data_IF_642694912279
#
_entry.id   IF_642694912279
#
_cell.length_a   1.000
_cell.length_b   1.000
_cell.length_c   1.000
_cell.angle_alpha   90.00
_cell.angle_beta   90.00
_cell.angle_gamma   90.00
#
_symmetry.space_group_name_H-M   'P 1'
#
loop_
_entity.id
_entity.type
_entity.pdbx_description
1 polymer ?
#
# COMPACT_ATOMS: atom_id res chain seq x y z
N UNK A 1 15.34 23.28 -35.36
CA UNK A 1 15.25 22.25 -34.41
C UNK A 1 15.92 21.40 -35.02
N UNK A 2 17.07 20.64 -33.86
CA UNK A 2 18.11 19.28 -34.36
C UNK A 2 17.69 18.74 -33.41
N UNK A 3 16.98 17.26 -33.39
CA UNK A 3 17.33 16.15 -32.91
C UNK A 3 18.01 15.48 -32.33
N UNK A 4 18.95 16.44 -32.42
CA UNK A 4 20.04 15.46 -31.47
C UNK A 4 19.98 15.03 -29.85
N UNK A 5 19.39 13.57 -29.97
CA UNK A 5 19.10 12.92 -28.74
C UNK A 5 19.50 11.39 -28.48
N UNK A 6 19.69 11.20 -27.53
CA UNK A 6 19.99 9.24 -27.27
C UNK A 6 18.45 9.23 -26.67
N UNK A 7 18.11 7.75 -27.57
CA UNK A 7 16.84 7.15 -26.79
C UNK A 7 17.03 5.85 -25.98
N UNK A 8 16.60 5.97 -25.20
CA UNK A 8 17.18 4.28 -24.51
C UNK A 8 15.38 3.83 -23.66
N UNK A 9 15.67 2.64 -24.18
CA UNK A 9 13.98 1.94 -23.66
C UNK A 9 14.60 1.48 -22.02
N UNK A 10 13.54 1.16 -21.18
CA UNK A 10 13.41 0.34 -19.77
C UNK A 10 12.52 -0.59 -19.97
N UNK A 11 12.66 -1.93 -19.83
CA UNK A 11 11.68 -2.82 -20.01
C UNK A 11 11.42 -3.70 -18.51
N UNK A 12 10.26 -3.06 -18.40
CA UNK A 12 9.69 -3.31 -16.96
C UNK A 12 9.38 -4.74 -17.01
N UNK A 13 9.46 -5.71 -15.69
CA UNK A 13 9.36 -7.04 -15.42
C UNK A 13 7.94 -7.43 -15.42
N UNK A 14 6.82 -6.58 -15.12
CA UNK A 14 5.60 -6.61 -15.81
C UNK A 14 5.32 -7.18 -16.98
N UNK A 15 5.21 -8.09 -17.90
CA UNK A 15 4.39 -8.31 -19.24
C UNK A 15 3.15 -7.34 -19.34
N UNK A 16 2.98 -6.76 -20.52
CA UNK A 16 1.29 -6.06 -20.67
C UNK A 16 1.38 -5.01 -19.80
N UNK A 17 2.10 -4.89 -19.13
CA UNK A 17 1.72 -4.34 -17.47
C UNK A 17 0.42 -2.29 -17.81
N UNK A 18 0.33 -2.45 -18.72
CA UNK A 18 0.23 -1.09 -19.52
C UNK A 18 -0.26 0.10 -18.38
N UNK A 19 1.18 0.48 -18.97
CA UNK A 19 1.99 1.84 -18.14
C UNK A 19 1.28 2.51 -18.65
N UNK A 20 1.13 3.68 -17.24
CA UNK A 20 -0.07 4.86 -17.76
C UNK A 20 0.65 5.98 -17.35
N UNK A 21 0.94 6.32 -15.89
CA UNK A 21 1.61 8.21 -15.36
C UNK A 21 2.88 7.41 -15.37
N UNK A 22 3.35 8.84 -14.96
CA UNK A 22 5.04 8.80 -14.63
C UNK A 22 5.12 10.03 -13.92
N UNK A 23 5.87 9.57 -12.69
CA UNK A 23 6.51 11.08 -11.79
C UNK A 23 7.96 11.04 -11.79
N UNK A 24 8.60 12.11 -11.34
CA UNK A 24 9.62 12.16 -10.89
C UNK A 24 9.37 12.16 -9.26
N UNK A 25 10.34 10.87 -8.55
CA UNK A 25 9.74 11.06 -6.90
C UNK A 25 10.71 12.23 -6.05
N UNK A 26 10.04 12.11 -4.68
CA UNK A 26 11.22 13.22 -3.91
C UNK A 26 12.56 11.86 -3.59
N UNK A 27 12.87 10.86 -3.83
CA UNK A 27 14.31 10.12 -3.68
C UNK A 27 14.49 9.97 -4.90
N UNK A 28 14.59 11.32 -5.99
CA UNK A 28 15.50 11.12 -7.20
C UNK A 28 15.16 10.10 -8.30
N UNK A 29 14.42 9.22 -7.97
CA UNK A 29 13.90 8.11 -8.96
C UNK A 29 12.60 8.44 -9.47
N UNK A 30 12.17 7.74 -10.63
CA UNK A 30 11.08 7.91 -11.20
C UNK A 30 10.10 6.64 -10.81
N UNK A 31 9.14 6.98 -10.61
CA UNK A 31 7.76 6.68 -9.97
C UNK A 31 6.17 6.38 -11.16
N UNK A 32 6.10 4.78 -11.73
CA UNK A 32 4.97 5.04 -12.96
C UNK A 32 4.16 4.25 -12.27
N UNK A 33 2.97 3.88 -13.30
CA UNK A 33 1.68 3.16 -12.22
C UNK A 33 1.75 1.93 -13.64
N UNK A 34 0.88 0.97 -13.08
CA UNK A 34 0.89 -0.63 -13.74
C UNK A 34 -0.23 -1.11 -13.93
N UNK A 35 -1.09 0.20 -15.14
CA UNK A 35 -2.65 -0.46 -14.71
C UNK A 35 -3.46 -2.12 -14.72
N UNK A 36 -2.64 -2.76 -15.75
CA UNK A 36 -3.10 -3.87 -15.57
C UNK A 36 -2.05 -4.95 -14.87
N UNK A 37 -0.75 -4.06 -14.74
CA UNK A 37 -0.09 -4.95 -13.56
C UNK A 37 -0.75 -5.08 -12.50
N UNK A 38 -1.14 -3.91 -11.58
CA UNK A 38 -1.65 -3.35 -10.21
C UNK A 38 -0.84 -3.19 -9.43
N UNK A 39 0.41 -2.58 -9.79
CA UNK A 39 1.54 -2.25 -9.13
C UNK A 39 1.95 -0.71 -9.45
N UNK A 40 2.23 -0.14 -8.70
CA UNK A 40 3.25 1.23 -8.36
C UNK A 40 4.38 0.68 -8.81
N UNK A 41 5.37 1.06 -9.83
CA UNK A 41 6.63 0.84 -10.15
C UNK A 41 7.76 2.30 -10.10
N UNK A 42 8.93 1.82 -9.34
CA UNK A 42 9.75 2.59 -9.60
C UNK A 42 11.03 2.26 -10.20
N UNK A 43 12.10 3.60 -10.87
CA UNK A 43 12.71 2.86 -11.91
C UNK A 43 14.29 4.41 -11.21
N UNK A 44 15.39 3.51 -10.74
CA UNK A 44 16.42 4.53 -10.90
C UNK A 44 16.38 5.32 -12.01
N UNK A 45 17.36 6.61 -12.06
CA UNK A 45 18.22 6.94 -13.38
C UNK A 45 19.08 6.05 -13.98
N UNK A 46 19.38 5.03 -13.44
CA UNK A 46 20.75 3.73 -13.73
C UNK A 46 19.90 3.01 -14.40
N UNK A 47 18.72 3.16 -14.34
CA UNK A 47 17.63 2.13 -14.99
C UNK A 47 17.40 0.77 -13.78
N UNK A 48 17.65 0.77 -12.84
CA UNK A 48 17.19 -0.53 -11.53
C UNK A 48 15.30 0.02 -11.62
N UNK A 49 14.59 -0.84 -11.68
CA UNK A 49 13.44 -1.02 -11.77
C UNK A 49 12.85 -2.09 -10.29
N UNK A 50 11.87 -1.58 -9.44
CA UNK A 50 11.25 -1.94 -8.15
C UNK A 50 9.49 -1.94 -8.72
N UNK A 51 8.89 -3.05 -8.31
CA UNK A 51 7.85 -2.99 -8.54
C UNK A 51 6.71 -3.05 -6.90
N UNK A 52 6.26 -2.52 -6.97
CA UNK A 52 5.33 -2.34 -5.82
C UNK A 52 3.95 -2.65 -5.71
N UNK A 53 3.36 -4.22 -5.03
CA UNK A 53 2.06 -4.77 -5.52
C UNK A 53 1.10 -3.96 -4.98
N UNK A 54 -0.17 -3.33 -5.20
CA UNK A 54 -1.43 -2.89 -4.27
C UNK A 54 -2.11 -4.14 -3.95
N UNK A 55 -2.45 -4.05 -2.65
CA UNK A 55 -3.01 -5.05 -1.71
C UNK A 55 -4.83 -4.62 -2.21
N UNK A 56 -5.17 -3.71 -2.84
CA UNK A 56 -6.29 -3.99 -3.04
C UNK A 56 -6.40 -4.60 -5.07
N UNK A 57 -7.00 -5.83 -5.34
CA UNK A 57 -7.20 -6.35 -6.32
C UNK A 57 -7.55 -5.57 -7.29
N UNK A 58 -6.62 -5.35 -8.52
CA UNK A 58 -7.18 -4.85 -9.71
C UNK A 58 -7.54 -3.58 -9.74
N UNK A 59 -7.01 -2.65 -8.73
CA UNK A 59 -7.00 -1.24 -8.17
C UNK A 59 -6.56 -0.08 -9.75
N UNK A 60 -6.62 -0.52 -10.72
CA UNK A 60 -5.94 -0.40 -12.21
C UNK A 60 -5.54 1.47 -11.62
N UNK A 61 -4.24 1.29 -10.72
CA UNK A 61 -3.68 2.65 -10.88
C UNK A 61 -3.29 3.13 -12.17
N UNK A 62 -3.29 4.64 -12.50
CA UNK A 62 -3.59 5.11 -13.64
C UNK A 62 -2.89 6.54 -12.72
N UNK A 63 -3.19 8.02 -13.17
CA UNK A 63 -2.15 8.91 -12.73
C UNK A 63 -1.46 9.23 -11.44
N UNK A 64 -0.06 9.72 -11.23
CA UNK A 64 0.78 9.67 -9.97
C UNK A 64 0.82 11.09 -9.66
N UNK A 65 1.02 11.69 -8.91
CA UNK A 65 1.75 13.13 -8.37
C UNK A 65 2.60 12.86 -7.14
N UNK A 66 3.54 13.65 -6.94
CA UNK A 66 4.31 14.06 -5.95
C UNK A 66 3.43 14.80 -4.80
N UNK A 67 3.23 14.29 -3.44
CA UNK A 67 2.86 14.78 -2.27
C UNK A 67 3.32 16.16 -2.02
N UNK A 68 2.37 17.16 -1.38
CA UNK A 68 3.08 18.55 -1.18
C UNK A 68 4.25 18.47 0.07
N UNK A 69 4.25 17.87 0.73
CA UNK A 69 5.57 17.32 1.41
C UNK A 69 6.66 16.32 0.91
N UNK A 70 6.62 16.31 0.14
CA UNK A 70 7.95 15.76 -1.03
C UNK A 70 8.00 14.29 0.15
N UNK A 71 7.17 13.21 0.63
CA UNK A 71 7.62 12.45 1.50
C UNK A 71 6.72 11.19 0.58
N UNK A 72 5.80 11.79 -0.06
CA UNK A 72 4.83 10.27 -0.46
C UNK A 72 4.48 10.92 -2.20
N UNK A 73 4.07 9.45 -3.00
CA UNK A 73 3.40 9.65 -4.21
C UNK A 73 1.88 8.99 -4.26
N UNK A 74 0.98 10.27 -4.25
CA UNK A 74 -0.28 9.84 -4.16
C UNK A 74 -0.72 9.20 -6.06
N UNK A 75 -1.68 8.78 -5.80
CA UNK A 75 -2.08 8.06 -7.07
C UNK A 75 -3.51 7.89 -7.62
N UNK A 76 -4.36 7.81 -8.69
CA UNK A 76 -5.45 7.56 -8.36
C UNK A 76 -5.70 6.07 -8.63
N UNK A 77 -6.69 5.29 -8.28
CA UNK A 77 -7.03 3.75 -8.62
C UNK A 77 -8.64 3.48 -9.35
N UNK A 78 -8.66 3.84 -10.93
CA UNK A 78 -9.57 4.13 -11.49
C UNK A 78 -10.50 2.64 -11.40
N UNK A 79 -10.64 1.84 -10.96
CA UNK A 79 -11.03 0.96 -11.03
C UNK A 79 -11.69 0.34 -9.62
N UNK A 80 -10.81 0.54 -8.62
CA UNK A 80 -11.04 0.68 -7.10
C UNK A 80 -12.05 1.89 -6.44
N UNK A 81 -11.82 2.94 -7.42
CA UNK A 81 -12.77 4.19 -7.16
C UNK A 81 -12.32 4.79 -5.65
N UNK A 82 -10.61 4.62 -5.98
CA UNK A 82 -10.14 5.23 -4.76
C UNK A 82 -8.61 6.05 -4.88
N UNK A 83 -8.11 6.13 -3.73
CA UNK A 83 -7.25 7.10 -4.24
C UNK A 83 -5.97 6.58 -2.93
N UNK A 84 -4.69 6.24 -3.66
CA UNK A 84 -3.72 5.47 -3.48
C UNK A 84 -2.98 6.85 -2.78
N UNK A 85 -1.90 6.15 -1.79
CA UNK A 85 -0.95 6.85 -1.02
C UNK A 85 0.03 5.71 -0.67
N UNK A 86 1.38 5.92 -1.58
CA UNK A 86 2.86 5.44 -1.06
C UNK A 86 3.73 6.95 -0.18
N UNK A 87 4.13 6.17 0.87
CA UNK A 87 4.75 6.93 1.90
C UNK A 87 6.16 6.37 1.62
N UNK A 88 6.91 7.41 1.20
CA UNK A 88 8.68 7.33 0.56
C UNK A 88 9.73 7.88 2.25
N UNK A 89 9.10 7.27 3.24
CA UNK A 89 10.03 7.11 4.65
C UNK A 89 10.93 6.02 4.19
N UNK A 90 12.52 6.33 4.19
CA UNK A 90 13.73 5.52 3.64
C UNK A 90 13.39 4.19 3.60
N UNK A 91 13.29 3.28 2.46
CA UNK A 91 13.64 2.31 2.09
C UNK A 91 13.24 1.22 3.67
N UNK A 92 11.81 1.04 3.39
CA UNK A 92 10.94 -0.54 4.38
C UNK A 92 9.63 -0.23 4.15
N UNK A 93 9.37 -0.69 3.15
CA UNK A 93 8.00 -0.55 2.10
C UNK A 93 6.83 -2.11 3.06
N UNK A 94 5.78 -1.14 3.31
CA UNK A 94 4.70 -2.03 3.73
C UNK A 94 4.45 -1.99 5.44
N UNK A 95 4.09 -1.52 6.19
CA UNK A 95 3.06 -1.91 7.20
C UNK A 95 2.13 -1.23 7.20
N UNK A 96 0.78 -2.41 7.01
CA UNK A 96 -0.86 -2.15 6.81
C UNK A 96 -0.86 -1.43 8.28
N UNK A 97 -1.82 -0.23 8.09
CA UNK A 97 -2.63 0.36 9.52
C UNK A 97 -3.65 0.91 9.19
N UNK A 98 -4.87 -0.06 9.60
CA UNK A 98 -6.18 0.64 9.90
C UNK A 98 -6.57 1.24 10.57
N UNK A 99 -7.28 2.29 10.48
CA UNK A 99 -7.90 3.08 11.66
C UNK A 99 -8.44 2.80 12.61
N UNK A 100 -8.07 2.74 13.99
CA UNK A 100 -9.04 2.77 14.86
C UNK A 100 -8.82 3.68 15.82
N UNK A 101 -10.05 4.20 16.73
CA UNK A 101 -10.20 5.14 17.32
C UNK A 101 -10.90 4.44 18.28
N UNK A 102 -10.38 4.11 19.85
CA UNK A 102 -11.36 3.82 20.79
C UNK A 102 -11.45 4.86 21.74
N UNK A 103 -12.76 4.23 22.93
CA UNK A 103 -12.81 5.35 23.83
C UNK A 103 -13.62 4.21 24.87
N UNK A 104 -13.24 3.67 26.07
CA UNK A 104 -13.75 3.03 26.98
C UNK A 104 -14.22 3.88 28.06
N UNK A 105 -15.03 3.58 28.67
CA UNK A 105 -15.36 4.01 30.44
C UNK A 105 -16.00 3.28 30.89
N UNK A 106 -15.41 1.67 31.76
CA UNK A 106 -15.30 1.66 33.41
C UNK A 106 -17.06 1.10 33.88
N UNK A 107 -17.33 0.23 34.67
CA UNK A 107 -17.52 -0.75 35.45
C UNK A 107 -18.08 -1.81 36.11
N UNK A 108 -17.78 -2.12 36.67
CA UNK A 108 -17.63 -3.50 37.62
C UNK A 108 -19.11 -4.40 37.73
N UNK A 109 -18.93 -5.17 38.58
CA UNK A 109 -18.29 -6.82 38.39
C UNK A 109 -19.67 -8.23 38.62
N UNK A 110 -19.27 -8.91 38.13
CA UNK A 110 -20.24 -10.55 38.01
C UNK A 110 -21.13 -11.05 39.22
N UNK A 111 -21.79 -12.11 39.31
CA UNK A 111 -21.73 -13.50 38.66
C UNK A 111 -22.74 -14.06 38.23
N UNK A 112 -22.87 -15.28 37.54
CA UNK A 112 -22.95 -16.65 37.53
C UNK A 112 -23.39 -17.23 36.52
N UNK A 113 -22.83 -18.93 36.30
CA UNK A 113 -23.69 -20.05 35.64
C UNK A 113 -23.27 -20.23 34.50
N UNK A 114 -23.04 -21.56 34.13
CA UNK A 114 -22.63 -22.50 34.46
C UNK A 114 -22.80 -23.79 33.46
N UNK A 115 -21.74 -24.83 33.50
CA UNK A 115 -22.12 -26.44 32.74
C UNK A 115 -21.26 -25.90 31.72
N UNK A 116 -20.61 -26.98 30.61
CA UNK A 116 -20.11 -28.48 31.02
C UNK A 116 -20.19 -28.77 29.53
N UNK A 117 -18.64 -29.67 29.35
CA UNK A 117 -18.41 -30.91 28.01
C UNK A 117 -17.55 -30.53 27.58
N UNK A 118 -16.40 -31.53 27.76
CA UNK A 118 -15.27 -31.33 26.77
C UNK A 118 -15.75 -32.56 25.69
N UNK A 119 -15.65 -32.34 24.22
CA UNK A 119 -15.46 -33.37 22.96
C UNK A 119 -14.13 -33.06 21.91
N UNK A 120 -13.68 -33.66 21.68
CA UNK A 120 -12.26 -33.59 21.00
C UNK A 120 -12.90 -33.60 19.55
N UNK A 121 -11.72 -32.90 18.73
CA UNK A 121 -11.64 -33.15 16.92
C UNK A 121 -11.32 -32.17 16.18
N UNK A 122 -9.86 -31.61 15.84
CA UNK A 122 -8.85 -31.02 14.78
C UNK A 122 -9.95 -30.36 13.79
N UNK A 123 -9.26 -29.36 13.24
CA UNK A 123 -9.39 -28.53 12.16
C UNK A 123 -9.02 -27.21 12.31
N UNK A 124 -7.76 -26.56 11.51
CA UNK A 124 -7.44 -25.79 11.99
C UNK A 124 -8.41 -24.25 10.95
N UNK A 125 -8.23 -23.54 11.71
CA UNK A 125 -8.83 -21.73 11.64
C UNK A 125 -8.53 -21.06 12.00
N UNK A 126 -7.72 -19.85 11.63
CA UNK A 126 -8.16 -18.38 11.76
C UNK A 126 -8.08 -17.78 12.93
N UNK A 127 -6.78 -16.75 13.07
CA UNK A 127 -6.98 -14.90 13.54
C UNK A 127 -7.83 -14.90 14.57
N UNK A 128 -6.29 -14.24 15.70
CA UNK A 128 -7.02 -13.06 16.25
C UNK A 128 -5.48 -12.76 17.08
N UNK A 129 -4.93 -11.81 16.92
CA UNK A 129 -4.15 -11.09 17.42
C UNK A 129 -4.73 -9.87 17.77
N UNK A 130 -4.80 -9.81 19.36
CA UNK A 130 -5.65 -8.04 19.33
C UNK A 130 -4.89 -7.20 19.91
N UNK A 131 -5.73 -5.75 19.22
CA UNK A 131 -4.91 -4.56 19.61
C UNK A 131 -4.75 -3.70 21.08
N UNK A 132 -3.54 -3.12 21.14
CA UNK A 132 -3.59 -2.00 22.35
C UNK A 132 -3.13 -0.94 20.95
N UNK A 133 -3.51 0.18 20.65
CA UNK A 133 -3.03 1.68 20.03
C UNK A 133 -3.20 2.15 22.05
N UNK A 134 -1.90 2.86 22.61
CA UNK A 134 -2.21 3.94 23.05
C UNK A 134 -2.37 5.07 22.22
N UNK A 135 -3.14 6.16 22.86
CA UNK A 135 -3.60 7.50 22.13
C UNK A 135 -2.49 8.50 21.84
N UNK A 136 -2.06 9.51 21.28
CA UNK A 136 -1.55 10.69 21.41
C UNK A 136 -3.13 11.26 19.94
N UNK A 137 -3.59 12.29 21.03
CA UNK A 137 -4.06 13.67 20.35
C UNK A 137 -2.42 14.79 21.02
N UNK A 138 -2.04 15.36 19.92
CA UNK A 138 -2.09 16.78 19.98
C UNK A 138 -1.99 17.22 18.44
#
# INVERSE_FOLDING_TARGET
MTTSGTLTEFPVPTVSSNLSGIVAGPDGALWFSEYSGNKIGRITTAGAITEYPLLAAASGPSDLTVGPDNTSIWFTEETAFAIGKIDLVAAGFLTGGGSTTGTGTTGAPAPSGGGGGCGLGGGAALGALSLLIARRRR
#
